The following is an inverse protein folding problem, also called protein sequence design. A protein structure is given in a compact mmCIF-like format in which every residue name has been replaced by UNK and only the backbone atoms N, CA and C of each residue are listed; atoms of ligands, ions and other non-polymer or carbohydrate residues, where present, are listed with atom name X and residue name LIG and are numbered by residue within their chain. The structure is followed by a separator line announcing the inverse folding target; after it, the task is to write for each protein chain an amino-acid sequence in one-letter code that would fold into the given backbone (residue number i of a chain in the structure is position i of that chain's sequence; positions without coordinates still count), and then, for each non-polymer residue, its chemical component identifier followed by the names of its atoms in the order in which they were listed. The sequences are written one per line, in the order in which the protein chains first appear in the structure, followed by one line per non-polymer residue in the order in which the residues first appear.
data_IF_000416336286
#
_entry.id   IF_000416336286
#
_cell.length_a   1.000
_cell.length_b   1.000
_cell.length_c   1.000
_cell.angle_alpha   90.00
_cell.angle_beta   90.00
_cell.angle_gamma   90.00
#
_symmetry.space_group_name_H-M   'P 1'
#
loop_
_entity.id
_entity.type
_entity.pdbx_description
1 polymer ?
#
# COMPACT_ATOMS: atom_id res chain seq x y z
N UNK A 1 -12.91 -15.52 11.16
CA UNK A 1 -14.41 -14.54 11.21
C UNK A 1 -14.85 -14.24 12.86
N UNK A 2 -14.85 -13.30 13.52
CA UNK A 2 -14.79 -13.10 15.36
C UNK A 2 -16.01 -14.13 15.85
N UNK A 3 -16.71 -14.28 15.34
CA UNK A 3 -18.11 -15.21 15.47
C UNK A 3 -17.71 -16.48 14.83
N UNK A 4 -17.18 -17.02 14.36
CA UNK A 4 -16.82 -18.74 13.54
C UNK A 4 -15.32 -18.63 14.21
N UNK A 5 -14.53 -18.02 14.99
CA UNK A 5 -13.32 -18.44 15.26
C UNK A 5 -13.44 -17.94 16.59
N UNK A 6 -14.90 -17.68 17.18
CA UNK A 6 -14.30 -17.65 19.23
C UNK A 6 -13.89 -18.40 19.80
N UNK A 7 -13.43 -19.66 19.48
CA UNK A 7 -13.15 -20.96 20.04
C UNK A 7 -11.04 -21.05 19.70
N UNK A 8 -10.59 -20.24 18.96
CA UNK A 8 -9.55 -20.09 18.18
C UNK A 8 -8.63 -19.10 19.19
N UNK A 9 -7.36 -19.02 19.45
CA UNK A 9 -6.42 -18.37 19.89
C UNK A 9 -4.74 -18.43 18.47
N UNK A 10 -5.24 -16.64 18.14
CA UNK A 10 -3.80 -16.36 17.45
C UNK A 10 -2.81 -16.63 18.32
N UNK A 11 -1.80 -16.48 17.30
CA UNK A 11 -0.18 -16.83 17.82
C UNK A 11 0.28 -15.91 16.97
N UNK A 12 1.33 -14.94 17.50
CA UNK A 12 2.14 -14.34 16.67
C UNK A 12 3.07 -15.37 16.18
N UNK A 13 3.44 -14.92 14.79
CA UNK A 13 4.46 -15.53 14.26
C UNK A 13 5.54 -14.34 13.13
N UNK A 14 5.04 -13.44 13.48
CA UNK A 14 5.84 -12.25 12.92
C UNK A 14 7.41 -12.61 13.23
N UNK A 15 8.06 -12.96 13.81
CA UNK A 15 9.52 -13.26 14.10
C UNK A 15 9.84 -14.56 13.40
N UNK A 16 9.01 -15.50 12.55
CA UNK A 16 9.70 -16.20 11.70
C UNK A 16 9.40 -16.44 10.36
N UNK A 17 8.76 -15.06 9.93
CA UNK A 17 8.44 -14.82 8.18
C UNK A 17 8.77 -13.32 8.41
N UNK A 18 9.57 -12.69 7.25
CA UNK A 18 9.35 -11.31 6.52
C UNK A 18 7.94 -10.82 6.53
N UNK A 19 7.83 -9.45 7.16
CA UNK A 19 6.46 -9.09 6.69
C UNK A 19 5.77 -8.82 5.03
N UNK A 20 5.07 -8.96 4.45
CA UNK A 20 4.36 -8.53 3.11
C UNK A 20 3.93 -7.48 3.09
N UNK A 21 4.29 -7.03 2.36
CA UNK A 21 3.48 -5.76 1.93
C UNK A 21 2.09 -5.44 0.82
N UNK A 22 0.97 -5.03 1.16
CA UNK A 22 0.08 -5.13 0.30
C UNK A 22 0.24 -3.59 -1.04
N UNK A 23 0.25 -4.18 -2.29
CA UNK A 23 0.44 -3.09 -2.72
C UNK A 23 -1.23 -2.86 -3.57
N UNK A 24 -1.24 -1.48 -4.07
CA UNK A 24 -2.75 -0.72 -4.66
C UNK A 24 -1.46 -0.55 -6.44
N UNK A 25 -2.09 -1.09 -6.94
CA UNK A 25 -1.60 -1.59 -8.65
C UNK A 25 -2.64 -0.57 -9.36
N UNK A 26 -2.38 0.46 -10.16
CA UNK A 26 -3.26 1.18 -11.37
C UNK A 26 -2.57 0.75 -12.85
N UNK A 27 -3.04 0.58 -14.30
CA UNK A 27 -2.55 0.46 -15.27
C UNK A 27 -1.80 1.86 -16.00
N UNK A 28 -1.19 1.62 -16.25
CA UNK A 28 -0.23 2.91 -16.69
C UNK A 28 -0.36 3.66 -17.80
N UNK A 29 -0.80 4.53 -17.92
CA UNK A 29 -1.41 5.44 -18.50
C UNK A 29 -2.98 5.78 -18.39
N UNK A 30 -3.68 5.13 -17.29
CA UNK A 30 -4.82 5.60 -17.16
C UNK A 30 -4.41 6.95 -16.19
N UNK A 31 -5.80 7.41 -16.59
CA UNK A 31 -6.06 8.88 -16.31
C UNK A 31 -6.31 8.96 -14.77
N UNK A 32 -6.05 9.06 -13.23
CA UNK A 32 -6.50 9.03 -12.27
C UNK A 32 -7.24 10.11 -12.21
N UNK A 33 -8.73 9.79 -11.86
CA UNK A 33 -9.37 10.80 -11.36
C UNK A 33 -9.49 10.71 -10.24
N UNK A 34 -10.23 12.15 -9.75
CA UNK A 34 -10.20 13.19 -7.81
C UNK A 34 -10.93 11.95 -7.06
N UNK A 35 -11.57 11.02 -7.63
CA UNK A 35 -12.47 9.83 -7.28
C UNK A 35 -11.30 8.25 -6.45
N UNK A 36 -10.65 9.04 -7.59
CA UNK A 36 -9.58 7.64 -7.44
C UNK A 36 -8.22 8.05 -6.54
N UNK A 37 -7.95 9.21 -6.67
CA UNK A 37 -7.17 9.51 -5.92
C UNK A 37 -7.56 9.96 -3.85
N UNK A 38 -8.79 10.32 -3.98
CA UNK A 38 -9.49 10.04 -2.54
C UNK A 38 -9.49 8.70 -1.89
N UNK A 39 -9.78 7.46 -2.87
CA UNK A 39 -9.88 6.20 -2.73
C UNK A 39 -8.25 5.76 -1.91
N UNK A 40 -7.54 6.06 -2.89
CA UNK A 40 -5.92 5.87 -2.90
C UNK A 40 -5.82 6.50 -1.41
N UNK A 41 -5.89 7.60 -1.31
CA UNK A 41 -5.48 8.50 0.25
C UNK A 41 -6.34 7.76 1.13
N UNK A 42 -7.57 7.51 1.58
CA UNK A 42 -8.65 6.83 2.33
C UNK A 42 -7.83 5.29 2.58
N UNK A 43 -7.68 4.67 1.25
CA UNK A 43 -6.91 2.99 1.94
C UNK A 43 -5.92 3.42 2.91
N UNK A 44 -4.88 4.39 2.08
CA UNK A 44 -3.47 4.15 2.68
C UNK A 44 -3.13 5.79 2.93
N UNK A 45 -3.16 6.13 4.04
CA UNK A 45 -3.38 8.14 3.69
C UNK A 45 -1.91 8.40 3.78
N UNK A 46 -0.70 7.29 4.00
CA UNK A 46 0.84 7.79 3.03
C UNK A 46 0.84 8.39 2.22
N UNK A 47 0.15 7.78 1.16
CA UNK A 47 -0.15 8.12 -0.40
C UNK A 47 -0.78 9.22 -0.75
N UNK A 48 0.29 10.01 -0.55
CA UNK A 48 -0.43 11.69 -0.98
C UNK A 48 -0.71 11.74 -2.62
N UNK A 49 -1.54 12.83 -3.36
CA UNK A 49 -1.59 12.97 -4.36
C UNK A 49 -0.33 13.27 -5.06
N UNK A 50 1.07 13.97 -4.78
CA UNK A 50 2.00 14.07 -5.19
C UNK A 50 2.66 13.05 -5.50
N UNK A 51 2.95 12.23 -4.53
CA UNK A 51 3.85 10.78 -3.97
C UNK A 51 3.37 9.88 -5.31
N UNK A 52 1.97 9.95 -5.25
CA UNK A 52 1.11 8.67 -6.35
C UNK A 52 1.50 9.40 -7.97
N UNK A 53 1.40 11.29 -8.16
CA UNK A 53 1.82 11.04 -9.31
C UNK A 53 3.41 10.95 -9.70
N UNK A 54 3.84 11.17 -8.66
CA UNK A 54 5.73 11.11 -9.03
C UNK A 54 5.73 8.92 -8.90
N UNK A 55 4.98 8.51 -8.36
CA UNK A 55 5.27 7.16 -8.84
C UNK A 55 4.49 6.85 -10.06
N UNK A 56 3.54 7.75 -10.24
CA UNK A 56 3.05 7.09 -12.22
C UNK A 56 4.13 7.92 -13.22
N UNK A 57 5.03 8.70 -12.91
CA UNK A 57 5.58 9.27 -13.86
C UNK A 57 7.19 8.59 -13.72
N UNK A 58 6.98 7.61 -12.85
CA UNK A 58 8.31 6.87 -12.79
C UNK A 58 8.47 5.76 -13.98
N UNK A 59 9.48 5.44 -14.73
CA UNK A 59 9.64 4.74 -16.04
C UNK A 59 10.30 3.39 -15.44
N UNK A 60 10.63 2.54 -14.51
CA UNK A 60 11.21 1.93 -14.11
C UNK A 60 10.60 1.31 -12.77
N UNK A 61 10.68 0.15 -12.31
CA UNK A 61 10.55 -0.79 -11.10
C UNK A 61 11.46 0.39 -10.00
N UNK A 62 13.16 0.58 -10.12
CA UNK A 62 13.61 1.29 -9.59
C UNK A 62 13.39 2.51 -9.11
N UNK A 63 13.02 3.47 -10.28
CA UNK A 63 12.62 4.81 -9.88
C UNK A 63 11.60 5.29 -9.18
N UNK A 64 10.30 4.01 -9.03
CA UNK A 64 9.39 4.03 -8.34
C UNK A 64 10.03 3.02 -6.87
N UNK A 65 10.46 2.74 -6.52
CA UNK A 65 11.72 2.38 -5.27
C UNK A 65 11.54 2.93 -4.54
N UNK A 66 12.54 3.88 -5.35
CA UNK A 66 13.53 5.19 -4.75
C UNK A 66 11.89 6.67 -4.30
N UNK A 67 11.06 6.71 -5.09
CA UNK A 67 9.68 7.39 -4.82
C UNK A 67 8.95 7.18 -3.19
N UNK A 68 9.31 5.67 -2.71
CA UNK A 68 8.66 5.25 -1.36
C UNK A 68 9.83 5.02 -0.73
N UNK A 69 11.17 4.93 -1.03
CA UNK A 69 12.32 4.64 0.17
C UNK A 69 12.26 5.51 1.38
N UNK A 70 11.71 6.66 1.28
CA UNK A 70 11.34 7.98 2.37
C UNK A 70 9.82 7.83 2.85
N UNK A 71 8.83 7.02 2.83
CA UNK A 71 7.73 6.60 3.47
C UNK A 71 7.55 5.40 4.14
N UNK A 72 7.23 5.55 5.57
CA UNK A 72 7.12 4.32 6.66
C UNK A 72 6.05 3.85 6.27
N UNK A 73 5.76 2.63 6.41
CA UNK A 73 4.42 1.83 5.67
C UNK A 73 4.31 1.95 6.95
N UNK A 74 2.47 1.70 7.21
CA UNK A 74 1.91 1.22 8.54
C UNK A 74 1.91 -0.19 8.68
N UNK A 75 1.96 -0.67 9.84
CA UNK A 75 1.74 -1.98 10.64
C UNK A 75 0.25 -2.58 10.66
N UNK A 76 -0.06 -3.33 10.45
CA UNK A 76 -1.32 -3.60 11.66
C UNK A 76 -0.95 -4.74 12.46
#
# INVERSE_FOLDING_TARGET
DPEADADLVARDASHLFTSSVTHIGCRKGTFLRKFMLDFIRWFAPHLSGDIVADAFAARSRQERDEVFSHVALPTK
#
